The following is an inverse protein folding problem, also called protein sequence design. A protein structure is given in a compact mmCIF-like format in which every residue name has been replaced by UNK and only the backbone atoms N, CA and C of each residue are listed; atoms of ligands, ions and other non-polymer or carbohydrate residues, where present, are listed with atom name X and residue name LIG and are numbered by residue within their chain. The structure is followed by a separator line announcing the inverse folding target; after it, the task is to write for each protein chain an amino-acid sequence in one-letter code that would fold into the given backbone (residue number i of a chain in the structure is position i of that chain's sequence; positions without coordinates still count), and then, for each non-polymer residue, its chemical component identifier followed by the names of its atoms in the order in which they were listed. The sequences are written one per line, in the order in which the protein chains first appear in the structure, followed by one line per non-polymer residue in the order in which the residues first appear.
data_IF_722716631745
#
_entry.id   IF_722716631745
#
_cell.length_a   1.000
_cell.length_b   1.000
_cell.length_c   1.000
_cell.angle_alpha   90.00
_cell.angle_beta   90.00
_cell.angle_gamma   90.00
#
_symmetry.space_group_name_H-M   'P 1'
#
loop_
_entity.id
_entity.type
_entity.pdbx_description
1 polymer ?
#
# COMPACT_ATOMS: atom_id res chain seq x y z
N UNK A 1 -1.81 22.34 8.67
CA UNK A 1 -2.27 21.37 9.16
C UNK A 1 -3.73 20.88 8.71
N UNK A 2 -3.59 19.90 8.44
CA UNK A 2 -4.76 19.01 7.78
C UNK A 2 -5.39 18.10 8.55
N UNK A 3 -6.31 17.58 8.47
CA UNK A 3 -7.27 16.26 8.90
C UNK A 3 -7.45 15.00 7.89
N UNK A 4 -6.85 13.54 7.78
CA UNK A 4 -7.00 12.61 7.17
C UNK A 4 -7.55 11.73 7.63
N UNK A 5 -8.71 11.31 7.06
CA UNK A 5 -9.13 10.25 6.93
C UNK A 5 -9.02 8.69 6.49
N UNK A 6 -8.45 7.91 7.43
CA UNK A 6 -7.82 6.36 7.03
C UNK A 6 -8.99 5.95 7.44
N UNK A 7 -9.57 4.46 6.36
CA UNK A 7 -10.35 3.86 6.28
C UNK A 7 -9.47 2.46 5.86
N UNK A 8 -8.49 2.39 5.55
CA UNK A 8 -7.82 1.22 4.88
C UNK A 8 -6.97 0.80 5.63
N UNK A 9 -5.64 0.12 5.05
CA UNK A 9 -4.24 0.78 5.16
C UNK A 9 -3.49 1.33 6.30
N UNK A 10 -4.21 2.47 6.18
CA UNK A 10 -3.77 3.84 6.92
C UNK A 10 -4.43 4.12 8.44
N UNK A 11 -5.56 3.20 8.65
CA UNK A 11 -6.13 3.26 10.07
C UNK A 11 -4.71 2.72 11.09
N UNK A 12 -3.45 1.89 10.17
CA UNK A 12 -2.40 1.15 11.33
C UNK A 12 -1.44 2.61 11.13
N UNK A 13 -0.81 2.82 12.10
CA UNK A 13 0.35 4.18 12.64
C UNK A 13 1.45 3.10 11.91
N UNK A 14 1.94 2.09 12.12
CA UNK A 14 2.91 1.04 10.82
C UNK A 14 2.96 1.57 9.67
N UNK A 15 1.61 1.19 9.18
CA UNK A 15 0.89 1.71 7.32
C UNK A 15 1.74 3.26 7.15
N UNK A 16 1.25 4.37 7.73
CA UNK A 16 1.45 5.37 7.69
C UNK A 16 3.09 5.89 8.09
N UNK A 17 3.88 5.24 8.95
CA UNK A 17 5.57 5.61 9.03
C UNK A 17 6.44 5.08 8.05
N UNK A 18 5.61 3.85 7.50
CA UNK A 18 6.21 3.36 6.42
C UNK A 18 6.33 3.92 5.14
N UNK A 19 5.11 5.23 4.88
CA UNK A 19 5.02 6.00 3.87
C UNK A 19 5.73 7.41 4.20
N UNK A 20 6.15 7.34 5.32
CA UNK A 20 7.02 8.74 5.69
C UNK A 20 5.94 9.17 6.67
N UNK A 21 4.84 9.03 6.87
CA UNK A 21 3.64 10.11 7.51
C UNK A 21 3.52 9.89 9.01
N UNK A 22 3.68 10.90 9.96
CA UNK A 22 3.84 11.05 11.19
C UNK A 22 2.65 11.81 11.54
N UNK A 23 1.42 11.31 11.99
CA UNK A 23 0.43 12.36 12.57
C UNK A 23 0.44 12.66 13.78
N UNK A 24 0.08 13.88 14.33
CA UNK A 24 0.16 14.38 15.14
C UNK A 24 -0.89 13.72 16.77
N UNK A 25 -1.77 13.51 16.00
CA UNK A 25 -3.01 12.98 16.63
C UNK A 25 -3.64 11.72 15.99
N UNK A 26 -4.49 11.28 16.86
CA UNK A 26 -5.11 9.70 16.22
C UNK A 26 -6.42 10.00 16.74
N UNK A 27 -7.78 10.04 16.20
CA UNK A 27 -8.75 9.34 16.52
C UNK A 27 -9.85 8.86 16.10
N UNK A 28 -10.62 7.69 16.79
CA UNK A 28 -12.20 7.13 15.85
C UNK A 28 -12.70 8.12 15.16
N UNK A 29 -12.83 7.84 14.13
CA UNK A 29 -14.47 8.55 13.22
C UNK A 29 -15.38 7.86 12.69
N UNK A 30 -16.59 8.30 12.24
CA UNK A 30 -17.32 7.81 11.17
C UNK A 30 -17.92 8.88 10.27
N UNK A 31 -17.89 7.64 9.15
CA UNK A 31 -18.19 8.87 7.67
C UNK A 31 -19.51 7.94 7.57
N UNK A 32 -20.66 8.72 7.64
CA UNK A 32 -22.00 8.10 7.54
C UNK A 32 -22.23 8.55 6.08
N UNK A 33 -23.62 7.72 5.07
CA UNK A 33 -24.11 7.38 3.61
C UNK A 33 -23.07 6.81 3.53
N UNK A 34 -21.80 6.12 3.49
CA UNK A 34 -20.69 5.90 2.81
C UNK A 34 -20.20 4.28 3.38
N UNK A 35 -20.10 3.11 2.46
CA UNK A 35 -20.06 2.04 2.54
C UNK A 35 -18.20 1.89 1.75
N UNK A 36 -17.81 0.74 2.70
CA UNK A 36 -16.48 0.28 2.50
C UNK A 36 -16.06 -0.74 1.50
N UNK A 37 -15.79 -0.33 0.53
CA UNK A 37 -15.37 -1.78 -0.82
C UNK A 37 -13.77 -2.12 -0.55
N UNK A 38 -13.66 -3.22 -1.05
CA UNK A 38 -12.27 -3.49 -1.58
C UNK A 38 -12.39 -3.78 -3.23
N UNK A 39 -12.24 -2.69 -3.84
CA UNK A 39 -12.27 -2.68 -5.30
C UNK A 39 -11.99 -2.03 -6.25
N UNK A 40 -10.86 -1.58 -5.80
CA UNK A 40 -9.76 -0.69 -6.38
C UNK A 40 -8.74 -1.80 -6.71
N UNK A 41 -8.48 -2.14 -8.02
CA UNK A 41 -7.73 -2.78 -8.75
C UNK A 41 -6.31 -2.75 -8.25
N UNK A 42 -5.29 -3.63 -7.64
CA UNK A 42 -3.69 -3.53 -7.05
C UNK A 42 -3.05 -3.02 -8.07
N UNK A 43 -2.16 -2.72 -8.61
CA UNK A 43 -1.25 -2.89 -9.74
C UNK A 43 -0.30 -4.16 -9.99
N UNK A 44 -0.11 -4.21 -8.99
CA UNK A 44 0.07 -6.57 -9.30
C UNK A 44 -1.19 -6.80 -8.59
N UNK A 45 -0.96 -8.35 -9.45
CA UNK A 45 -2.44 -8.87 -9.50
C UNK A 45 -2.55 -9.88 -8.29
N UNK A 46 -1.50 -9.90 -7.56
CA UNK A 46 -1.58 -11.23 -6.18
C UNK A 46 -1.75 -10.65 -5.20
N UNK A 47 -2.01 -8.93 -5.15
CA UNK A 47 -2.70 -8.09 -4.21
C UNK A 47 -4.12 -8.16 -4.35
N UNK A 48 -4.93 -8.38 -4.91
CA UNK A 48 -6.17 -8.28 -5.37
C UNK A 48 -6.37 -7.19 -5.03
N UNK A 49 -7.75 -6.39 -4.34
CA UNK A 49 -8.38 -5.37 -4.38
C UNK A 49 -8.23 -4.79 -3.86
N UNK A 50 -7.76 -3.15 -3.47
CA UNK A 50 -7.31 -2.89 -1.92
C UNK A 50 -8.86 -1.99 -1.44
N UNK A 51 -8.81 -0.92 -0.51
CA UNK A 51 -9.92 -0.10 0.85
C UNK A 51 -10.32 1.04 -0.82
N UNK A 52 -11.55 1.33 -0.77
CA UNK A 52 -12.21 2.42 -1.56
C UNK A 52 -13.54 2.72 -0.06
N UNK A 53 -13.71 3.64 -0.74
CA UNK A 53 -15.00 4.19 -0.22
C UNK A 53 -16.30 4.63 -1.55
N UNK A 54 -17.64 3.66 -1.18
CA UNK A 54 -18.59 4.65 -1.89
C UNK A 54 -19.64 5.97 -1.30
N UNK A 55 -19.68 6.51 -1.97
CA UNK A 55 -20.81 7.60 -1.33
C UNK A 55 -22.40 6.76 -2.06
N UNK A 56 -22.95 6.40 -0.52
CA UNK A 56 -24.28 5.52 -1.43
C UNK A 56 -25.51 6.49 -0.46
N UNK A 57 -24.99 7.85 0.18
CA UNK A 57 -26.63 8.48 0.68
C UNK A 57 -27.49 8.17 1.58
N UNK A 58 -27.00 6.58 1.95
CA UNK A 58 -27.91 5.78 2.80
C UNK A 58 -27.91 6.14 4.47
N UNK A 59 -28.67 6.29 5.05
CA UNK A 59 -28.25 6.97 6.37
C UNK A 59 -27.81 5.42 7.38
N UNK A 60 -28.02 4.21 7.23
CA UNK A 60 -27.49 3.23 7.67
C UNK A 60 -26.30 2.77 7.52
N UNK A 61 -25.69 3.18 6.54
CA UNK A 61 -24.37 3.49 5.52
C UNK A 61 -23.20 3.97 6.73
N UNK A 62 -22.25 3.29 6.85
CA UNK A 62 -21.08 3.82 7.59
C UNK A 62 -19.57 3.42 7.16
N UNK A 63 -19.01 4.13 7.47
CA UNK A 63 -17.62 3.71 7.62
C UNK A 63 -17.00 4.18 8.51
N UNK A 64 -16.28 3.17 9.52
CA UNK A 64 -15.47 3.20 10.84
C UNK A 64 -13.96 3.14 10.12
N UNK A 65 -12.89 4.62 10.79
CA UNK A 65 -11.92 4.79 10.41
C UNK A 65 -10.98 5.89 12.01
N UNK A 66 -9.99 6.03 11.11
CA UNK A 66 -9.13 6.67 11.82
C UNK A 66 -9.36 8.17 11.53
N UNK A 67 -9.48 9.53 12.32
CA UNK A 67 -9.04 10.72 12.12
C UNK A 67 -7.71 11.10 12.38
N UNK A 68 -6.68 11.41 11.60
CA UNK A 68 -5.42 12.08 12.11
C UNK A 68 -5.22 13.19 11.78
N UNK A 69 -4.44 13.95 12.77
CA UNK A 69 -4.05 15.19 12.58
C UNK A 69 -2.81 15.37 12.01
N UNK A 70 -2.48 15.61 10.71
CA UNK A 70 -1.27 15.49 10.42
C UNK A 70 -0.77 17.30 9.54
N UNK A 71 0.70 17.11 10.00
CA UNK A 71 1.33 18.12 9.27
C UNK A 71 1.10 18.45 8.34
N UNK A 72 1.26 19.66 7.55
CA UNK A 72 0.98 19.99 6.05
C UNK A 72 2.07 19.47 4.63
N UNK A 73 3.44 19.44 5.42
CA UNK A 73 4.33 18.57 4.74
C UNK A 73 3.82 16.92 4.42
N UNK A 74 3.11 16.50 5.36
CA UNK A 74 2.65 14.76 4.76
C UNK A 74 1.91 14.79 4.17
N UNK A 75 1.00 16.31 3.57
CA UNK A 75 -0.08 16.04 2.17
C UNK A 75 0.92 15.27 1.07
N UNK A 76 2.02 15.61 0.44
CA UNK A 76 2.63 15.25 -0.61
C UNK A 76 3.43 14.03 -0.18
N UNK A 77 3.77 13.57 0.48
CA UNK A 77 3.73 12.24 1.28
C UNK A 77 2.42 11.19 1.28
N UNK A 78 1.64 11.41 1.69
CA UNK A 78 -0.07 10.68 1.55
C UNK A 78 0.04 10.61 0.00
N UNK A 79 -0.35 12.17 -0.81
CA UNK A 79 -0.64 11.81 -2.57
C UNK A 79 0.85 10.88 -3.17
N UNK A 80 1.84 11.17 -2.80
CA UNK A 80 2.72 9.67 -3.27
C UNK A 80 2.31 8.55 -2.96
N UNK A 81 1.93 8.29 -2.26
CA UNK A 81 2.11 7.00 -2.18
C UNK A 81 0.39 6.20 -1.89
N UNK A 82 -0.66 7.26 -2.22
CA UNK A 82 -1.69 6.76 -2.74
C UNK A 82 -2.01 7.30 -4.34
N UNK A 83 -0.75 7.43 -4.86
CA UNK A 83 -0.68 7.61 -6.59
C UNK A 83 -1.48 8.59 -6.82
N UNK A 84 -1.81 9.35 -6.34
CA UNK A 84 -2.80 10.62 -6.57
C UNK A 84 -3.02 10.97 -7.98
N UNK A 85 -4.24 11.08 -8.49
CA UNK A 85 -4.39 11.65 -9.68
C UNK A 85 -3.82 10.22 -10.78
N UNK A 86 -3.44 9.10 -10.49
CA UNK A 86 -3.68 8.28 -11.06
C UNK A 86 -4.15 6.37 -10.44
N UNK A 87 -4.07 6.12 -8.77
CA UNK A 87 -4.57 5.08 -8.90
C UNK A 87 -6.01 5.67 -7.73
N UNK A 88 -5.44 6.44 -7.15
CA UNK A 88 -6.81 7.38 -6.08
C UNK A 88 -6.96 8.59 -6.57
N UNK A 89 -7.68 9.73 -6.64
CA UNK A 89 -8.06 10.81 -6.29
C UNK A 89 -8.21 11.35 -4.95
N UNK A 90 -7.83 12.79 -4.03
CA UNK A 90 -8.09 12.80 -2.96
C UNK A 90 -9.67 13.89 -3.03
N UNK A 91 -10.58 13.37 -1.69
CA UNK A 91 -11.63 14.32 -1.74
C UNK A 91 -11.67 14.71 -0.55
N UNK A 92 -12.59 15.52 -0.13
CA UNK A 92 -12.57 16.45 1.16
C UNK A 92 -14.27 15.35 1.62
N UNK A 93 -14.39 15.16 3.01
CA UNK A 93 -15.61 14.81 3.31
C UNK A 93 -15.65 15.11 4.69
N UNK A 94 -16.97 15.35 5.56
CA UNK A 94 -17.39 15.47 6.80
C UNK A 94 -17.35 14.23 7.64
N UNK A 95 -16.70 13.84 8.46
CA UNK A 95 -16.65 12.40 9.50
C UNK A 95 -16.68 13.24 11.13
N UNK A 96 -17.53 12.05 11.85
CA UNK A 96 -17.53 12.78 13.15
C UNK A 96 -16.70 11.50 13.89
N UNK A 97 -15.71 12.64 14.70
CA UNK A 97 -15.42 12.11 15.63
C UNK A 97 -15.75 11.07 17.02
N UNK A 98 -14.95 10.30 17.02
CA UNK A 98 -15.84 9.41 18.43
C UNK A 98 -14.81 10.46 19.84
N UNK A 99 -15.63 10.55 20.92
CA UNK A 99 -14.85 11.42 21.98
C UNK A 99 -14.47 12.65 21.27
N UNK A 100 -15.03 13.90 20.51
CA UNK A 100 -14.50 14.99 20.56
C UNK A 100 -13.85 15.88 21.60
N UNK A 101 -12.55 15.89 21.31
CA UNK A 101 -11.95 16.88 22.53
C UNK A 101 -13.19 18.45 22.74
N UNK A 102 -13.12 18.99 23.82
CA UNK A 102 -13.80 20.31 23.98
C UNK A 102 -13.46 21.08 22.85
N UNK A 103 -12.58 21.29 22.34
CA UNK A 103 -11.84 22.37 20.94
C UNK A 103 -12.34 21.60 19.95
N UNK A 104 -12.87 20.45 19.22
CA UNK A 104 -13.01 19.93 18.61
C UNK A 104 -14.38 20.15 18.26
N UNK A 105 -14.80 20.26 17.00
CA UNK A 105 -16.45 20.23 16.34
C UNK A 105 -16.96 18.91 16.10
N UNK A 106 -18.42 18.79 16.36
CA UNK A 106 -19.14 17.26 16.18
C UNK A 106 -18.89 16.63 14.74
N UNK A 107 -18.46 17.39 13.50
CA UNK A 107 -18.30 17.13 12.34
C UNK A 107 -16.95 17.72 12.20
N UNK A 108 -15.98 16.92 11.36
CA UNK A 108 -14.73 17.77 10.70
C UNK A 108 -14.47 17.10 9.56
N UNK A 109 -14.61 18.14 8.94
CA UNK A 109 -13.61 18.53 7.44
C UNK A 109 -12.53 17.81 7.43
N UNK A 110 -12.20 16.90 6.79
CA UNK A 110 -11.15 15.60 6.08
C UNK A 110 -10.86 15.32 5.14
N UNK A 111 -9.71 15.26 4.48
CA UNK A 111 -9.53 14.45 3.48
C UNK A 111 -9.22 12.93 3.17
N UNK A 112 -9.68 12.29 2.34
CA UNK A 112 -9.43 11.22 2.31
C UNK A 112 -9.05 10.81 0.89
N UNK A 113 -9.15 9.29 0.40
CA UNK A 113 -8.46 9.12 -0.66
C UNK A 113 -9.64 8.22 -1.58
N UNK A 114 -10.46 8.07 -2.82
CA UNK A 114 -11.20 7.13 -3.48
C UNK A 114 -10.38 6.38 -4.77
N UNK A 115 -10.91 5.62 -4.87
CA UNK A 115 -10.38 5.03 -6.28
C UNK A 115 -11.22 5.69 -7.25
N UNK A 116 -9.73 5.92 -8.48
CA UNK A 116 -10.51 6.29 -9.46
C UNK A 116 -10.82 5.00 -10.42
N UNK A 117 -12.13 5.68 -11.65
CA UNK A 117 -12.94 4.68 -12.13
C UNK A 117 -12.20 3.96 -12.81
N UNK A 118 -10.99 3.72 -13.63
CA UNK A 118 -10.61 2.67 -14.32
C UNK A 118 -9.88 1.80 -13.51
N UNK A 119 -9.85 1.99 -12.45
CA UNK A 119 -9.06 0.90 -11.21
C UNK A 119 -10.11 0.17 -10.67
N UNK A 120 -11.61 0.96 -10.44
CA UNK A 120 -12.45 0.11 -10.08
C UNK A 120 -12.87 -1.35 -10.95
N UNK A 121 -12.71 -2.55 -9.66
CA UNK A 121 -13.32 -3.65 -10.29
C UNK A 121 -14.17 -3.91 -9.10
N UNK A 122 -15.37 -3.95 -9.60
CA UNK A 122 -16.54 -5.17 -8.35
C UNK A 122 -15.97 -6.82 -7.80
N UNK A 123 -15.33 -7.00 -8.75
CA UNK A 123 -15.16 -8.23 -8.74
C UNK A 123 -13.74 -8.74 -7.74
N UNK A 124 -12.94 -7.61 -7.48
CA UNK A 124 -11.98 -7.75 -6.92
C UNK A 124 -12.29 -7.79 -5.04
N UNK A 125 -11.66 -9.03 -4.77
CA UNK A 125 -11.71 -9.12 -3.18
C UNK A 125 -10.29 -8.65 -2.60
N UNK A 126 -10.13 -8.04 -0.89
CA UNK A 126 -8.60 -8.32 -0.83
C UNK A 126 -7.86 -9.29 -0.31
N UNK A 127 -6.60 -9.17 -0.59
CA UNK A 127 -5.52 -10.37 0.17
C UNK A 127 -5.93 -10.73 1.60
N UNK A 128 -5.32 -11.21 1.57
CA UNK A 128 -5.33 -11.98 3.28
C UNK A 128 -4.57 -10.98 4.08
N UNK A 129 -3.18 -10.65 3.66
CA UNK A 129 -2.17 -9.41 4.06
C UNK A 129 -2.76 -8.63 3.68
N UNK A 130 -3.30 -7.60 2.78
CA UNK A 130 -4.30 -6.33 3.21
C UNK A 130 -5.33 -6.70 4.06
N UNK A 131 -6.06 -7.17 4.39
CA UNK A 131 -7.10 -7.24 5.38
C UNK A 131 -6.54 -7.38 6.41
N UNK A 132 -5.04 -8.23 6.75
CA UNK A 132 -4.58 -8.20 8.08
C UNK A 132 -4.35 -7.28 8.56
N UNK A 133 -3.96 -5.86 7.64
CA UNK A 133 -3.13 -4.47 8.02
C UNK A 133 -4.76 -4.06 8.34
N UNK A 134 -5.94 -3.62 7.62
CA UNK A 134 -6.89 -3.10 8.13
C UNK A 134 -7.43 -3.53 9.48
N UNK A 135 -7.28 -5.09 9.15
CA UNK A 135 -8.24 -5.07 10.84
C UNK A 135 -7.16 -4.93 12.16
N UNK A 136 -5.85 -5.19 11.57
CA UNK A 136 -5.22 -4.94 12.78
C UNK A 136 -4.62 -2.95 13.12
N UNK A 137 -4.84 -2.60 12.28
CA UNK A 137 -5.26 -0.70 12.47
C UNK A 137 -6.49 -0.24 12.85
N UNK A 138 -7.60 -1.17 12.88
CA UNK A 138 -9.12 -1.03 13.22
C UNK A 138 -8.81 -1.57 14.96
N UNK A 139 -8.12 -2.63 15.17
CA UNK A 139 -7.91 -3.00 16.59
C UNK A 139 -7.09 -1.79 17.27
N UNK A 140 -5.76 -1.75 16.57
CA UNK A 140 -5.13 -0.74 17.57
C UNK A 140 -5.87 0.49 17.71
N UNK A 141 -6.66 1.27 16.72
CA UNK A 141 -7.66 2.33 16.61
C UNK A 141 -8.94 2.10 17.94
N UNK A 142 -9.18 0.91 18.36
CA UNK A 142 -10.41 0.68 19.32
C UNK A 142 -11.57 0.77 18.56
N UNK A 143 -11.77 -0.15 17.26
CA UNK A 143 -12.97 0.39 16.39
C UNK A 143 -13.55 -0.80 16.89
N UNK A 144 -15.13 -0.75 16.49
CA UNK A 144 -16.22 -1.31 17.12
C UNK A 144 -15.91 -2.61 16.57
N UNK A 145 -15.76 -3.46 17.51
CA UNK A 145 -16.22 -5.43 17.27
C UNK A 145 -16.47 -5.75 16.39
N UNK A 146 -17.75 -6.01 16.01
CA UNK A 146 -18.50 -5.85 15.20
C UNK A 146 -18.78 -5.87 13.92
N UNK A 147 -17.77 -4.68 13.87
CA UNK A 147 -17.68 -3.69 12.61
C UNK A 147 -16.28 -4.82 12.14
N UNK A 148 -15.05 -5.00 13.13
CA UNK A 148 -13.90 -5.42 12.54
C UNK A 148 -14.61 -7.02 12.23
N UNK A 149 -15.14 -7.50 12.58
CA UNK A 149 -15.81 -9.03 12.38
C UNK A 149 -16.44 -9.30 10.99
N UNK A 150 -17.39 -8.23 10.79
CA UNK A 150 -17.79 -7.94 9.58
C UNK A 150 -16.66 -8.21 8.71
N UNK A 151 -15.45 -7.17 8.22
CA UNK A 151 -14.20 -7.07 7.61
C UNK A 151 -14.00 -8.41 7.52
N UNK A 152 -13.30 -9.08 8.83
CA UNK A 152 -12.81 -10.10 8.75
C UNK A 152 -13.01 -11.52 7.93
N UNK A 153 -14.65 -11.22 7.57
CA UNK A 153 -15.88 -11.88 7.72
C UNK A 153 -15.90 -11.89 5.54
N UNK A 154 -15.04 -10.67 5.09
CA UNK A 154 -15.04 -10.46 3.35
C UNK A 154 -14.48 -11.76 2.59
N UNK A 155 -14.66 -12.06 1.76
CA UNK A 155 -14.54 -12.85 0.90
C UNK A 155 -12.63 -12.64 0.79
N UNK A 156 -11.99 -13.12 0.49
CA UNK A 156 -10.70 -12.75 0.14
C UNK A 156 -10.22 -13.34 -0.93
N UNK A 157 -9.18 -12.67 -1.77
CA UNK A 157 -8.60 -13.08 -3.08
C UNK A 157 -7.79 -14.35 -2.89
N UNK A 158 -7.48 -15.29 -3.73
CA UNK A 158 -7.57 -16.43 -4.02
C UNK A 158 -5.99 -16.24 -4.15
N UNK A 159 -4.68 -16.15 -3.37
CA UNK A 159 -3.09 -16.71 -3.87
C UNK A 159 -2.61 -17.42 -5.04
N UNK A 160 -2.27 -17.03 -6.14
CA UNK A 160 -1.88 -17.61 -6.63
C UNK A 160 -0.37 -18.56 -6.22
N UNK A 161 -0.50 -19.51 -6.55
CA UNK A 161 1.30 -20.24 -6.05
C UNK A 161 1.99 -19.93 -6.95
N UNK A 162 3.16 -18.73 -6.97
CA UNK A 162 4.13 -19.00 -7.90
C UNK A 162 5.15 -20.02 -7.72
N UNK A 163 5.52 -20.56 -8.65
CA UNK A 163 6.63 -20.87 -8.76
C UNK A 163 8.11 -20.39 -8.02
N UNK A 164 9.34 -20.74 -7.81
CA UNK A 164 10.39 -20.36 -7.29
C UNK A 164 10.37 -19.59 -8.47
N UNK A 165 11.00 -18.03 -8.68
CA UNK A 165 11.39 -16.96 -9.50
C UNK A 165 13.10 -17.36 -10.14
N UNK A 166 13.17 -17.89 -11.29
CA UNK A 166 14.48 -18.67 -11.61
C UNK A 166 14.85 -16.99 -12.98
N UNK A 167 16.00 -16.43 -12.87
CA UNK A 167 16.09 -15.51 -13.95
C UNK A 167 16.46 -16.31 -15.26
N UNK A 168 15.63 -15.64 -16.06
CA UNK A 168 16.25 -16.30 -17.98
C UNK A 168 17.64 -16.45 -18.04
N UNK A 169 18.07 -17.51 -18.77
CA UNK A 169 19.55 -17.76 -19.01
C UNK A 169 19.47 -16.97 -19.84
N UNK A 170 21.34 -16.14 -19.60
CA UNK A 170 21.95 -15.57 -20.09
C UNK A 170 22.95 -14.58 -19.49
N UNK A 171 23.72 -14.03 -20.29
CA UNK A 171 25.06 -13.55 -19.51
C UNK A 171 24.17 -11.60 -19.62
N UNK A 172 24.27 -11.67 -18.20
CA UNK A 172 23.73 -10.32 -17.88
C UNK A 172 24.20 -9.45 -16.98
N UNK A 173 24.51 -7.71 -16.99
CA UNK A 173 25.06 -6.86 -16.45
C UNK A 173 24.79 -7.38 -14.94
N UNK A 174 25.55 -6.51 -14.00
CA UNK A 174 25.35 -6.57 -12.46
C UNK A 174 25.61 -5.25 -12.12
N UNK A 175 24.28 -4.62 -11.55
CA UNK A 175 23.82 -3.43 -11.34
C UNK A 175 24.52 -3.26 -9.52
N UNK A 176 24.64 -2.44 -8.87
CA UNK A 176 24.70 -1.73 -7.40
C UNK A 176 24.51 -0.78 -7.61
N UNK A 177 23.87 -0.16 -6.33
CA UNK A 177 22.93 1.49 -6.52
C UNK A 177 23.12 2.26 -6.92
N UNK A 178 24.58 2.86 -7.08
CA UNK A 178 24.76 3.76 -8.56
C UNK A 178 24.50 3.95 -9.82
N UNK A 179 24.62 2.93 -10.20
CA UNK A 179 24.28 2.08 -11.69
C UNK A 179 23.27 2.34 -11.83
N UNK A 180 22.41 1.45 -10.79
CA UNK A 180 20.88 1.56 -11.17
C UNK A 180 20.37 2.95 -11.06
N UNK A 181 20.52 4.16 -10.38
CA UNK A 181 20.26 5.31 -9.94
C UNK A 181 20.48 6.19 -11.35
N UNK A 182 21.44 5.49 -11.95
CA UNK A 182 21.42 6.32 -13.65
C UNK A 182 20.77 5.19 -14.79
N UNK A 183 19.65 4.54 -14.32
CA UNK A 183 18.69 3.62 -15.16
C UNK A 183 17.30 4.30 -15.11
N UNK A 184 16.97 5.56 -15.06
CA UNK A 184 15.42 5.75 -14.47
C UNK A 184 14.13 5.03 -14.58
N UNK A 185 14.35 3.92 -15.95
CA UNK A 185 13.32 2.63 -16.48
C UNK A 185 13.04 1.80 -15.68
N UNK A 186 14.97 1.57 -15.04
CA UNK A 186 14.92 0.11 -14.31
C UNK A 186 14.73 0.04 -13.04
N UNK A 187 14.39 -0.95 -12.21
CA UNK A 187 13.87 -1.00 -10.68
C UNK A 187 14.48 -2.38 -10.38
N UNK A 188 15.12 -2.60 -9.48
CA UNK A 188 15.09 -3.73 -9.16
C UNK A 188 14.72 -4.48 -7.46
N UNK A 189 14.60 -5.38 -7.66
CA UNK A 189 13.40 -6.01 -6.83
C UNK A 189 14.83 -7.79 -5.86
N UNK A 190 14.96 -7.50 -5.06
CA UNK A 190 15.56 -9.12 -4.48
C UNK A 190 16.12 -10.05 -5.24
N UNK A 191 17.48 -8.68 -5.66
CA UNK A 191 18.46 -9.46 -6.62
C UNK A 191 18.39 -9.37 -7.66
N UNK A 192 17.40 -9.30 -8.38
CA UNK A 192 17.06 -9.31 -10.14
C UNK A 192 16.62 -7.88 -10.42
N UNK A 193 17.03 -7.24 -11.75
CA UNK A 193 17.13 -5.66 -12.58
C UNK A 193 16.02 -6.51 -12.96
N UNK A 194 15.07 -5.62 -13.31
CA UNK A 194 13.88 -5.28 -14.66
C UNK A 194 13.69 -3.64 -15.58
N UNK A 195 13.74 -4.02 -16.32
CA UNK A 195 13.12 -2.54 -17.21
C UNK A 195 11.85 -2.54 -17.66
N UNK A 196 11.28 -1.42 -16.89
CA UNK A 196 9.97 -0.93 -16.81
C UNK A 196 9.81 -0.27 -18.16
N UNK A 197 10.24 0.01 -19.47
CA UNK A 197 10.45 1.07 -20.17
C UNK A 197 8.94 0.53 -21.10
N UNK A 198 8.55 -0.69 -21.20
CA UNK A 198 7.45 -1.22 -22.10
C UNK A 198 6.18 -1.79 -21.23
N UNK A 199 6.47 -1.10 -19.90
CA UNK A 199 5.21 -1.43 -18.69
C UNK A 199 3.87 -1.26 -19.64
N UNK A 200 2.86 -1.48 -19.15
CA UNK A 200 1.57 -1.62 -19.49
C UNK A 200 1.27 -0.08 -18.69
N UNK A 201 0.15 0.58 -19.41
CA UNK A 201 0.12 2.10 -19.06
C UNK A 201 -0.68 1.97 -17.70
N UNK A 202 -1.22 0.96 -17.04
CA UNK A 202 -1.65 1.17 -15.58
C UNK A 202 -0.14 1.10 -15.19
N UNK A 203 1.08 0.68 -14.85
CA UNK A 203 2.43 1.37 -14.78
C UNK A 203 3.02 2.04 -14.85
N UNK A 204 2.88 2.87 -15.83
CA UNK A 204 3.37 4.05 -16.37
C UNK A 204 3.65 5.56 -14.82
N UNK A 205 2.96 4.99 -13.81
CA UNK A 205 3.17 5.80 -12.56
C UNK A 205 4.40 5.17 -11.93
N UNK A 206 4.73 3.86 -11.74
CA UNK A 206 5.30 3.00 -11.74
C UNK A 206 6.82 3.30 -11.36
N UNK A 207 7.13 3.89 -12.94
CA UNK A 207 8.32 4.21 -13.35
C UNK A 207 8.66 5.18 -12.67
N UNK A 208 7.76 6.48 -12.28
CA UNK A 208 8.61 7.31 -11.80
C UNK A 208 8.57 7.08 -10.24
N UNK A 209 8.14 6.14 -9.79
CA UNK A 209 8.28 5.86 -8.10
C UNK A 209 9.31 4.69 -8.04
N UNK A 210 9.71 4.44 -9.17
CA UNK A 210 10.46 2.60 -8.96
C UNK A 210 11.15 2.83 -10.01
N UNK A 211 11.50 3.68 -10.79
CA UNK A 211 12.94 3.45 -11.32
C UNK A 211 14.26 4.33 -11.14
N UNK A 212 15.51 3.41 -11.34
CA UNK A 212 16.83 3.83 -10.71
C UNK A 212 16.59 3.31 -9.08
N UNK A 213 15.42 2.54 -8.70
CA UNK A 213 15.64 2.50 -7.41
C UNK A 213 15.42 0.77 -6.88
N UNK A 214 16.23 0.24 -5.62
CA UNK A 214 15.73 -1.25 -5.06
C UNK A 214 14.85 -1.22 -4.54
N UNK A 215 13.46 -2.05 -4.47
CA UNK A 215 12.13 -1.83 -4.39
C UNK A 215 12.09 -3.26 -3.31
N UNK A 216 12.51 -4.06 -2.67
CA UNK A 216 13.20 -4.80 -1.74
C UNK A 216 12.35 -4.34 -0.56
N UNK A 217 13.20 -3.19 0.63
CA UNK A 217 12.56 -3.10 1.20
C UNK A 217 11.24 -2.57 1.64
N UNK A 218 10.67 -1.81 0.43
CA UNK A 218 9.77 -1.16 -0.06
C UNK A 218 8.65 -2.35 0.29
N UNK A 219 9.26 -3.20 -0.33
CA UNK A 219 7.54 -4.30 -0.25
C UNK A 219 8.09 -4.90 1.05
N UNK A 220 9.38 -5.14 1.70
CA UNK A 220 9.13 -5.88 2.75
C UNK A 220 8.30 -5.34 3.72
N UNK A 221 8.28 -3.84 3.82
CA UNK A 221 7.58 -3.10 4.95
C UNK A 221 6.64 -3.31 4.91
N UNK A 222 6.05 -3.84 3.53
CA UNK A 222 4.04 -3.42 3.48
C UNK A 222 3.61 -5.00 3.90
N UNK A 223 4.76 -6.26 4.38
CA UNK A 223 4.09 -7.03 4.61
C UNK A 223 3.40 -7.21 5.99
N UNK A 224 2.54 -7.88 6.17
CA UNK A 224 1.07 -7.55 7.75
C UNK A 224 1.80 -7.97 8.79
N UNK A 225 3.22 -8.53 8.74
CA UNK A 225 4.23 -8.91 9.62
C UNK A 225 5.35 -8.24 9.57
N UNK A 226 5.24 -7.13 8.88
CA UNK A 226 6.92 -6.29 9.25
C UNK A 226 6.38 -5.61 10.50
N UNK A 227 7.55 -4.65 11.31
CA UNK A 227 7.36 -4.02 12.23
C UNK A 227 8.25 -2.75 11.59
N UNK A 228 8.62 -2.69 10.41
CA UNK A 228 9.40 -1.25 9.72
C UNK A 228 10.75 -1.67 10.23
N UNK A 229 11.11 -2.40 11.06
CA UNK A 229 12.60 -2.65 11.18
C UNK A 229 13.55 -3.69 10.24
N UNK A 230 12.31 -3.64 8.98
CA UNK A 230 13.55 -4.45 8.32
C UNK A 230 14.99 -3.78 7.55
N UNK A 231 15.89 -4.30 7.54
CA UNK A 231 17.39 -3.10 6.95
C UNK A 231 17.70 -3.70 5.58
N UNK A 232 18.85 -3.25 4.93
CA UNK A 232 19.50 -3.59 3.74
C UNK A 232 20.18 -5.13 4.18
N UNK A 233 21.00 -5.49 5.91
CA UNK A 233 21.70 -5.82 5.90
C UNK A 233 21.13 -7.51 6.46
N UNK A 234 19.47 -7.07 6.40
CA UNK A 234 18.78 -8.28 6.46
C UNK A 234 18.86 -9.00 5.44
N UNK A 235 18.86 -8.11 4.01
CA UNK A 235 18.51 -8.63 2.67
C UNK A 235 19.93 -9.23 2.44
N UNK A 236 20.96 -8.13 2.32
CA UNK A 236 22.73 -8.80 2.19
C UNK A 236 22.79 -10.02 2.90
N UNK A 237 22.58 -10.14 3.98
CA UNK A 237 22.51 -11.60 4.92
C UNK A 237 22.25 -13.00 4.98
N UNK A 238 20.79 -12.62 4.04
CA UNK A 238 19.69 -13.57 4.00
C UNK A 238 19.31 -13.82 5.01
N UNK A 239 19.30 -12.93 6.37
CA UNK A 239 17.92 -12.98 7.46
C UNK A 239 16.77 -12.62 6.99
N UNK A 240 16.09 -12.43 6.45
CA UNK A 240 14.96 -12.81 5.77
C UNK A 240 14.14 -14.46 6.03
N UNK A 241 12.69 -13.82 6.68
CA UNK A 241 12.34 -15.42 7.25
C UNK A 241 11.26 -15.74 6.15
N UNK A 242 10.70 -17.55 6.13
CA UNK A 242 9.89 -18.17 4.91
C UNK A 242 8.87 -16.90 4.46
N UNK A 243 8.15 -16.70 5.09
CA UNK A 243 7.02 -15.61 5.08
C UNK A 243 7.35 -14.16 4.01
N UNK A 244 8.44 -13.79 4.50
CA UNK A 244 8.88 -12.78 3.39
C UNK A 244 9.41 -13.34 2.43
N UNK A 245 10.73 -14.38 2.26
CA UNK A 245 11.04 -14.44 0.94
C UNK A 245 9.61 -15.28 0.21
N UNK A 246 8.89 -15.84 0.10
CA UNK A 246 7.40 -15.94 -0.11
C UNK A 246 7.03 -15.02 -0.80
N UNK A 247 6.44 -13.83 0.07
CA UNK A 247 6.25 -12.38 -0.14
C UNK A 247 7.09 -12.40 -1.22
N UNK A 248 8.52 -11.64 -1.61
CA UNK A 248 9.37 -11.07 -2.32
C UNK A 248 9.16 -12.42 -3.72
N UNK A 249 9.67 -13.32 -3.39
CA UNK A 249 9.17 -14.33 -4.66
C UNK A 249 7.95 -14.23 -5.67
N UNK A 250 6.31 -13.93 -4.50
CA UNK A 250 5.72 -13.38 -5.61
C UNK A 250 5.60 -12.11 -6.39
N UNK A 251 6.22 -11.13 -6.09
CA UNK A 251 6.77 -10.39 -6.27
C UNK A 251 7.60 -9.94 -7.93
N UNK A 252 8.91 -10.86 -7.40
CA UNK A 252 9.22 -11.20 -8.74
C UNK A 252 8.90 -12.09 -9.80
N UNK A 253 8.01 -13.03 -10.02
CA UNK A 253 7.10 -13.31 -10.60
C UNK A 253 6.34 -12.09 -11.27
N UNK A 254 5.82 -11.61 -10.59
CA UNK A 254 4.87 -10.59 -11.04
C UNK A 254 5.62 -9.18 -12.07
N UNK A 255 7.12 -9.01 -11.46
CA UNK A 255 8.02 -8.24 -12.39
C UNK A 255 8.04 -8.74 -13.26
N UNK A 256 8.10 -10.14 -13.31
CA UNK A 256 8.71 -10.62 -14.43
C UNK A 256 7.87 -10.94 -15.97
N UNK A 257 6.15 -10.75 -15.08
CA UNK A 257 4.87 -10.72 -16.03
C UNK A 257 5.13 -9.48 -16.45
N UNK A 258 4.96 -8.38 -15.87
CA UNK A 258 5.25 -6.89 -16.44
C UNK A 258 6.10 -5.84 -17.23
N UNK A 259 7.58 -6.79 -16.44
CA UNK A 259 8.81 -6.17 -16.70
C UNK A 259 9.48 -7.00 -17.42
N UNK A 260 10.50 -6.57 -18.57
CA UNK A 260 11.76 -7.45 -19.21
C UNK A 260 12.90 -7.65 -17.80
N UNK A 261 13.68 -8.64 -17.11
CA UNK A 261 14.70 -8.67 -16.99
C UNK A 261 15.89 -8.39 -18.03
N UNK A 262 16.45 -7.79 -16.94
CA UNK A 262 18.01 -7.11 -17.82
C UNK A 262 19.10 -7.24 -16.66
N UNK A 263 19.03 -7.90 -15.33
CA UNK A 263 20.27 -7.74 -14.57
C UNK A 263 20.00 -8.43 -13.36
N UNK A 264 21.30 -8.36 -12.85
CA UNK A 264 21.76 -8.80 -11.37
C UNK A 264 21.67 -7.65 -10.38
N UNK A 265 21.23 -7.64 -9.30
CA UNK A 265 21.75 -6.68 -8.51
C UNK A 265 22.56 -6.62 -7.22
N UNK A 266 23.51 -6.51 -7.28
CA UNK A 266 24.68 -7.05 -5.90
C UNK A 266 24.47 -6.11 -4.90
N UNK A 267 24.01 -6.06 -4.06
CA UNK A 267 24.15 -5.91 -2.50
C UNK A 267 24.86 -5.61 -1.56
N UNK A 268 25.89 -6.24 -2.16
CA UNK A 268 27.29 -6.59 -1.79
C UNK A 268 28.17 -5.10 -1.27
N UNK A 269 27.76 -4.39 -2.30
CA UNK A 269 28.59 -2.82 -3.20
C UNK A 269 27.29 -1.85 -2.64
N UNK A 270 26.58 -1.80 -1.99
CA UNK A 270 25.83 -0.99 -1.36
C UNK A 270 26.21 0.01 -0.44
#
# INVERSE_FOLDING_TARGET
MFYYFGFGSNMSMLSLRAKGVEPRASTKAVLRGWRLRFNVQHFFRHEGGVGNIENTGHPDDRVLGVLHECPDEALSLLDQAEAYGHGYNRIEIEVEPDNPSAAMAPKVSALTYVGMPQFIDNDCRPSRRYLNIVLEGGRQAGLDGKYLESLANQPIHQLDEYPTFAAPPGDYPTFDRALLAKQPLYTALYGAVFDMSEARPLHHFLKGFFGGRDMTLFHLRRLDSSKVDETMDDIRNGRLNKAQKRYLNAYLNEYAREYRYVGRYNYDKD
#
